data_IF_159228893160
#
_entry.id   IF_159228893160
#
_cell.length_a   1.000
_cell.length_b   1.000
_cell.length_c   1.000
_cell.angle_alpha   90.00
_cell.angle_beta   90.00
_cell.angle_gamma   90.00
#
_symmetry.space_group_name_H-M   'P 1'
#
loop_
_entity.id
_entity.type
_entity.pdbx_description
1 polymer ?
#
# COMPACT_ATOMS: atom_id res chain seq x y z
N UNK A 1 -6.34 21.49 -20.60
CA UNK A 1 -6.52 21.31 -19.20
C UNK A 1 -5.77 20.47 -18.73
N UNK A 2 -4.85 20.20 -17.79
CA UNK A 2 -4.21 19.14 -17.18
C UNK A 2 -4.84 17.74 -17.07
N UNK A 3 -5.77 18.11 -16.35
CA UNK A 3 -7.54 17.13 -15.82
C UNK A 3 -7.56 16.05 -17.40
N UNK A 4 -7.69 16.73 -18.21
CA UNK A 4 -7.94 16.10 -19.82
C UNK A 4 -6.99 14.69 -19.75
N UNK A 5 -5.66 14.60 -19.70
CA UNK A 5 -4.67 13.74 -19.60
C UNK A 5 -4.68 12.85 -18.42
N UNK A 6 -5.18 12.97 -17.27
CA UNK A 6 -5.81 12.30 -16.06
C UNK A 6 -6.13 11.55 -15.83
N UNK A 7 -7.26 10.62 -16.19
CA UNK A 7 -8.05 9.79 -16.44
C UNK A 7 -8.14 9.36 -15.05
N UNK A 8 -7.51 8.82 -14.19
CA UNK A 8 -7.83 8.51 -12.76
C UNK A 8 -8.63 9.62 -12.07
N UNK A 9 -8.63 11.07 -12.25
CA UNK A 9 -9.23 12.09 -11.95
C UNK A 9 -10.54 11.86 -12.29
N UNK A 10 -10.97 11.43 -12.98
CA UNK A 10 -12.29 11.38 -13.62
C UNK A 10 -12.95 10.21 -12.99
N UNK A 11 -12.54 9.49 -12.08
CA UNK A 11 -12.99 8.04 -11.50
C UNK A 11 -13.91 8.91 -10.34
N UNK A 12 -14.69 8.61 -9.73
CA UNK A 12 -15.91 8.78 -8.79
C UNK A 12 -16.36 7.77 -8.26
N UNK A 13 -16.73 7.02 -6.76
CA UNK A 13 -17.12 6.63 -6.18
C UNK A 13 -18.84 6.55 -5.58
N UNK A 14 -19.63 5.46 -6.57
CA UNK A 14 -21.51 5.66 -6.73
C UNK A 14 -21.94 4.38 -5.55
N UNK A 15 -22.68 4.60 -4.92
CA UNK A 15 -23.18 3.26 -3.64
C UNK A 15 -24.84 3.39 -4.86
N UNK A 16 -24.62 2.80 -5.58
CA UNK A 16 -25.66 2.04 -5.76
C UNK A 16 -25.84 0.51 -5.66
N UNK A 17 -26.60 0.38 -4.50
CA UNK A 17 -26.06 -1.49 -3.77
C UNK A 17 -25.14 -1.87 -3.51
N UNK A 18 -24.25 -1.37 -3.98
CA UNK A 18 -22.04 -1.68 -3.71
C UNK A 18 -21.35 -0.66 -4.20
N UNK A 19 -20.40 -0.42 -3.82
CA UNK A 19 -19.07 0.36 -3.73
C UNK A 19 -18.31 0.59 -5.29
N UNK A 20 -18.93 1.18 -6.65
CA UNK A 20 -18.01 0.99 -7.77
C UNK A 20 -17.19 2.01 -7.88
N UNK A 21 -15.96 1.96 -8.66
CA UNK A 21 -15.71 2.93 -9.48
C UNK A 21 -16.33 3.13 -10.72
N UNK A 22 -16.29 4.46 -10.91
CA UNK A 22 -17.10 5.11 -12.31
C UNK A 22 -16.43 5.82 -13.00
N UNK A 23 -15.93 5.82 -14.05
CA UNK A 23 -15.39 6.69 -14.62
C UNK A 23 -16.57 7.49 -15.22
N UNK A 24 -16.39 8.97 -15.15
CA UNK A 24 -17.21 9.87 -15.60
C UNK A 24 -16.67 10.57 -17.39
N UNK A 25 -17.85 11.37 -18.05
CA UNK A 25 -17.01 11.33 -19.31
C UNK A 25 -16.39 12.60 -19.37
N UNK A 26 -15.48 12.96 -20.10
CA UNK A 26 -15.30 14.43 -20.22
C UNK A 26 -15.76 15.55 -19.94
N UNK A 27 -16.55 15.64 -20.54
CA UNK A 27 -17.80 16.78 -20.57
C UNK A 27 -18.56 16.89 -19.31
N UNK A 28 -18.90 15.54 -18.83
CA UNK A 28 -19.52 15.68 -17.29
C UNK A 28 -18.43 16.05 -16.04
N UNK A 29 -17.20 15.95 -16.36
CA UNK A 29 -16.44 16.48 -15.25
C UNK A 29 -15.68 17.64 -15.10
N UNK A 30 -16.50 17.79 -13.34
CA UNK A 30 -16.13 19.03 -13.23
C UNK A 30 -15.51 19.45 -11.43
N UNK A 31 -13.82 19.57 -11.25
CA UNK A 31 -13.27 19.60 -10.28
C UNK A 31 -14.14 20.23 -9.13
N UNK A 32 -14.23 19.47 -7.34
CA UNK A 32 -14.89 20.54 -6.63
C UNK A 32 -13.38 21.10 -6.17
N UNK A 33 -13.86 22.83 -6.04
CA UNK A 33 -12.56 23.82 -5.51
C UNK A 33 -13.14 24.45 -4.54
N UNK A 34 -12.94 24.34 -3.22
CA UNK A 34 -13.28 25.33 -2.44
C UNK A 34 -12.89 26.26 -2.37
N UNK A 35 -13.03 27.81 -1.72
CA UNK A 35 -12.23 28.72 -1.57
C UNK A 35 -12.37 29.16 -0.32
N UNK A 36 -11.54 29.20 0.79
CA UNK A 36 -11.51 29.49 2.14
C UNK A 36 -10.89 30.95 2.12
N UNK A 37 -10.96 31.42 3.55
CA UNK A 37 -10.04 32.34 3.67
C UNK A 37 -8.94 31.96 4.97
N UNK A 38 -8.91 30.83 5.18
CA UNK A 38 -8.04 30.03 6.17
C UNK A 38 -7.60 28.52 6.04
N UNK A 39 -7.04 27.81 6.56
CA UNK A 39 -6.64 26.20 6.62
C UNK A 39 -7.97 25.75 7.35
N UNK A 40 -8.28 24.49 6.19
CA UNK A 40 -9.38 23.68 7.53
C UNK A 40 -9.06 22.89 8.00
N UNK A 41 -9.70 22.69 9.41
CA UNK A 41 -9.67 21.33 10.13
C UNK A 41 -9.31 20.03 9.18
N UNK A 42 -8.50 19.14 9.51
CA UNK A 42 -8.75 17.75 8.29
C UNK A 42 -9.90 16.76 8.64
N UNK A 43 -10.77 17.17 10.34
CA UNK A 43 -12.02 16.37 9.97
C UNK A 43 -12.88 16.70 9.13
N UNK A 44 -13.25 17.66 8.57
CA UNK A 44 -13.98 18.98 8.16
C UNK A 44 -13.75 18.32 6.38
N UNK A 45 -12.19 18.67 5.90
CA UNK A 45 -11.67 18.02 4.42
C UNK A 45 -12.33 16.70 4.63
N UNK A 46 -11.80 15.65 5.48
CA UNK A 46 -12.60 14.20 5.45
C UNK A 46 -14.18 14.46 4.56
N UNK A 47 -14.61 14.75 5.96
CA UNK A 47 -16.07 15.12 5.44
C UNK A 47 -16.68 15.28 4.51
N UNK A 48 -16.23 16.56 3.51
CA UNK A 48 -16.13 16.75 2.60
C UNK A 48 -15.97 15.48 1.10
N UNK A 49 -15.22 14.69 1.96
CA UNK A 49 -14.83 13.99 0.48
C UNK A 49 -15.68 12.50 0.55
N UNK A 50 -16.09 12.33 1.57
CA UNK A 50 -17.27 11.33 2.10
C UNK A 50 -18.84 12.10 1.80
N UNK A 51 -18.97 13.08 2.10
CA UNK A 51 -20.72 13.66 1.77
C UNK A 51 -21.93 13.52 0.64
N UNK A 52 -21.46 13.02 -0.29
CA UNK A 52 -21.95 13.07 -1.55
C UNK A 52 -22.36 11.32 -2.19
N UNK A 53 -23.35 11.57 -3.09
CA UNK A 53 -23.97 10.18 -3.62
C UNK A 53 -23.18 9.90 -4.26
N UNK A 54 -22.33 10.46 -5.28
CA UNK A 54 -21.47 9.94 -5.78
C UNK A 54 -20.26 11.13 -5.36
N UNK A 55 -19.38 10.57 -4.79
CA UNK A 55 -17.79 10.69 -3.98
C UNK A 55 -17.07 10.84 -5.02
N UNK A 56 -16.69 12.04 -5.09
CA UNK A 56 -15.47 12.37 -5.97
C UNK A 56 -13.61 12.15 -5.18
N UNK A 57 -13.10 11.80 -5.82
CA UNK A 57 -11.86 11.11 -5.31
C UNK A 57 -10.78 12.06 -5.35
N UNK A 58 -11.08 13.07 -5.31
CA UNK A 58 -10.08 14.58 -5.06
C UNK A 58 -10.77 15.44 -4.99
N UNK A 59 -10.45 16.87 -4.32
CA UNK A 59 -10.67 17.96 -3.83
C UNK A 59 -9.86 18.90 -3.68
N UNK A 60 -10.01 20.58 -4.12
CA UNK A 60 -9.10 21.39 -4.16
C UNK A 60 -9.90 22.33 -3.02
N UNK A 61 -8.34 22.95 -2.54
CA UNK A 61 -8.81 24.11 -1.51
C UNK A 61 -7.57 25.25 -1.70
N UNK A 62 -8.76 26.29 -2.30
CA UNK A 62 -7.70 27.35 -2.33
C UNK A 62 -7.85 28.74 -0.98
N UNK A 63 -6.68 28.70 -0.38
CA UNK A 63 -6.53 29.25 1.06
C UNK A 63 -6.38 30.79 0.56
N UNK A 64 -6.81 31.55 0.48
CA UNK A 64 -7.19 33.09 -0.18
C UNK A 64 -5.85 33.68 0.70
N UNK A 65 -6.00 34.02 1.98
CA UNK A 65 -5.09 34.84 2.65
C UNK A 65 -3.80 34.32 3.13
N UNK A 66 -3.82 32.80 2.93
CA UNK A 66 -1.95 32.19 3.08
C UNK A 66 -1.79 32.14 1.27
N UNK A 67 -2.39 32.64 0.47
CA UNK A 67 -2.41 32.12 -0.90
C UNK A 67 -1.72 30.92 -1.61
N UNK A 68 -2.15 30.10 -0.77
CA UNK A 68 -2.01 28.40 -0.78
C UNK A 68 -3.21 27.46 -1.69
N UNK A 69 -2.11 26.79 -2.53
CA UNK A 69 -3.61 25.72 -3.34
C UNK A 69 -2.98 24.58 -2.56
N UNK A 70 -4.01 23.17 -2.00
CA UNK A 70 -3.84 22.73 -1.51
C UNK A 70 -5.06 21.28 -1.92
N UNK A 71 -4.14 20.01 -2.58
CA UNK A 71 -5.40 19.28 -3.63
C UNK A 71 -4.96 18.15 -2.96
N UNK A 72 -5.99 17.39 -2.72
CA UNK A 72 -6.34 16.43 -1.56
C UNK A 72 -6.64 15.30 -2.63
N UNK A 73 -6.34 14.12 -2.36
CA UNK A 73 -6.58 13.27 -3.21
C UNK A 73 -7.18 11.61 -1.96
N UNK A 74 -8.40 10.96 -2.63
CA UNK A 74 -8.77 9.12 -1.94
C UNK A 74 -7.56 8.14 -2.19
N UNK A 75 -6.68 7.84 -1.18
CA UNK A 75 -6.14 6.66 -1.35
C UNK A 75 -6.59 5.50 -2.42
N UNK A 76 -8.05 5.40 -2.61
CA UNK A 76 -9.03 4.51 -3.59
C UNK A 76 -8.65 4.61 -5.25
N UNK A 77 -7.73 5.91 -5.49
CA UNK A 77 -6.91 6.32 -6.89
C UNK A 77 -5.45 6.77 -6.63
N UNK A 78 -5.10 7.24 -5.90
CA UNK A 78 -3.92 7.43 -5.50
C UNK A 78 -2.84 6.78 -4.34
N UNK A 79 -1.68 6.47 -5.17
CA UNK A 79 -0.47 6.10 -4.10
C UNK A 79 0.72 7.35 -4.02
N UNK A 80 1.47 6.89 -3.51
CA UNK A 80 2.76 7.81 -3.30
C UNK A 80 3.31 8.63 -4.15
N UNK A 81 3.34 7.08 -5.47
CA UNK A 81 4.21 7.51 -6.42
C UNK A 81 3.32 8.25 -7.22
N UNK A 82 2.35 8.20 -7.50
CA UNK A 82 1.25 8.65 -8.30
C UNK A 82 1.45 10.22 -8.09
N UNK A 83 1.03 10.60 -6.82
CA UNK A 83 1.41 11.97 -5.91
C UNK A 83 2.39 12.87 -6.47
N UNK A 84 3.84 11.91 -6.61
CA UNK A 84 5.00 12.83 -7.06
C UNK A 84 5.07 12.73 -8.56
N UNK A 85 4.27 12.15 -9.22
CA UNK A 85 4.14 12.13 -10.89
C UNK A 85 3.26 13.24 -10.59
N UNK A 86 2.09 13.56 -10.51
CA UNK A 86 1.23 14.65 -10.68
C UNK A 86 2.00 15.92 -10.10
N UNK A 87 2.50 15.66 -8.82
CA UNK A 87 3.63 17.34 -8.47
C UNK A 87 4.57 17.47 -9.87
N UNK A 88 5.04 16.88 -10.26
CA UNK A 88 6.16 16.83 -11.45
C UNK A 88 5.46 17.39 -12.47
N UNK A 89 4.30 17.17 -12.76
CA UNK A 89 3.41 17.24 -13.94
C UNK A 89 2.63 19.01 -13.64
N UNK A 90 2.46 19.11 -12.35
CA UNK A 90 2.23 20.28 -11.90
C UNK A 90 3.00 21.29 -12.21
N UNK A 91 4.15 21.22 -11.65
CA UNK A 91 5.74 22.04 -11.54
C UNK A 91 6.10 22.13 -12.93
N UNK A 92 5.84 21.36 -13.92
CA UNK A 92 6.18 21.10 -15.19
C UNK A 92 5.27 22.20 -16.06
N UNK A 93 3.87 22.14 -15.82
CA UNK A 93 2.73 23.09 -16.16
C UNK A 93 2.93 24.52 -16.15
N UNK A 94 3.52 24.70 -15.09
CA UNK A 94 3.52 25.80 -14.40
C UNK A 94 4.75 26.94 -14.73
N UNK A 95 5.74 25.95 -15.50
CA UNK A 95 7.19 26.54 -15.23
C UNK A 95 6.94 26.48 -16.97
N UNK A 96 6.55 26.10 -17.33
CA UNK A 96 6.35 26.33 -19.17
C UNK A 96 5.62 27.56 -19.87
N UNK A 97 6.67 28.30 -19.77
CA UNK A 97 6.13 29.48 -20.62
C UNK A 97 5.24 29.69 -22.07
N UNK A 98 5.41 28.34 -22.71
CA UNK A 98 4.90 28.11 -24.05
C UNK A 98 3.58 27.51 -23.75
N UNK A 99 2.90 27.03 -22.67
CA UNK A 99 2.06 26.23 -22.61
C UNK A 99 1.94 24.94 -23.20
N UNK A 100 2.77 24.44 -24.35
CA UNK A 100 3.17 23.18 -24.37
C UNK A 100 3.34 22.09 -23.47
N UNK A 101 1.98 21.49 -23.62
CA UNK A 101 1.71 20.51 -22.89
C UNK A 101 2.79 19.09 -23.56
N UNK A 102 3.88 18.78 -22.42
CA UNK A 102 4.69 17.49 -22.60
C UNK A 102 3.26 15.97 -23.22
N UNK A 103 3.69 15.72 -24.60
CA UNK A 103 3.03 14.55 -25.11
C UNK A 103 3.86 13.37 -24.46
N UNK A 104 3.47 13.18 -23.36
CA UNK A 104 3.90 11.56 -22.70
C UNK A 104 3.35 10.67 -21.57
N UNK A 105 2.23 11.02 -21.74
CA UNK A 105 0.93 10.57 -20.78
C UNK A 105 -0.36 10.49 -21.24
N UNK A 106 -0.10 9.74 -22.10
CA UNK A 106 -1.22 9.17 -22.67
C UNK A 106 -1.88 7.72 -21.84
N UNK A 107 -1.88 8.12 -20.32
CA UNK A 107 -1.76 7.16 -19.22
C UNK A 107 -3.46 6.70 -19.36
N UNK A 108 -3.94 5.52 -19.25
CA UNK A 108 -4.94 5.25 -18.82
C UNK A 108 -5.41 4.16 -17.73
N UNK A 109 -5.63 4.65 -16.76
CA UNK A 109 -5.79 3.90 -15.39
C UNK A 109 -6.59 3.07 -15.80
N UNK A 110 -7.75 3.64 -16.34
CA UNK A 110 -8.80 2.75 -16.94
C UNK A 110 -8.63 1.67 -17.78
N UNK A 111 -7.45 1.95 -18.63
CA UNK A 111 -6.96 0.31 -19.22
C UNK A 111 -5.77 -0.41 -18.43
N UNK A 112 -5.74 0.33 -17.57
CA UNK A 112 -4.66 -0.79 -16.59
C UNK A 112 -5.89 -1.48 -15.52
N UNK A 113 -6.93 -0.82 -15.18
CA UNK A 113 -8.03 -1.37 -14.65
C UNK A 113 -8.13 -2.77 -15.31
N UNK A 114 -8.34 -2.71 -16.49
CA UNK A 114 -9.29 -3.54 -17.18
C UNK A 114 -8.26 -4.41 -17.82
N UNK A 115 -6.91 -4.52 -17.90
CA UNK A 115 -5.67 -5.44 -18.55
C UNK A 115 -5.85 -6.17 -17.07
N UNK A 116 -6.16 -5.53 -15.56
CA UNK A 116 -5.99 -7.01 -14.13
C UNK A 116 -7.22 -7.32 -14.57
N UNK A 117 -8.36 -6.56 -14.67
CA UNK A 117 -9.58 -7.43 -14.73
C UNK A 117 -9.44 -9.02 -15.38
N UNK A 118 -9.35 -8.40 -16.81
CA UNK A 118 -9.13 -8.72 -17.94
C UNK A 118 -7.60 -10.29 -18.11
N UNK A 119 -6.95 -10.18 -17.83
CA UNK A 119 -5.89 -11.06 -16.87
C UNK A 119 -6.76 -11.87 -15.72
N UNK A 120 -7.48 -11.37 -14.80
CA UNK A 120 -8.19 -12.17 -13.26
C UNK A 120 -9.36 -13.11 -13.83
N UNK A 121 -9.67 -12.64 -15.20
CA UNK A 121 -11.07 -13.33 -15.47
C UNK A 121 -11.78 -14.46 -15.23
N UNK A 122 -10.79 -15.44 -16.06
CA UNK A 122 -10.03 -16.79 -15.59
C UNK A 122 -9.87 -17.43 -13.97
N UNK A 123 -9.38 -16.45 -13.45
CA UNK A 123 -8.95 -16.78 -12.00
C UNK A 123 -10.38 -17.33 -11.10
N UNK A 124 -10.19 -18.27 -10.87
CA UNK A 124 -11.53 -18.90 -9.64
C UNK A 124 -11.07 -18.33 -8.09
N UNK A 125 -12.15 -18.23 -7.54
CA UNK A 125 -11.67 -18.04 -6.28
C UNK A 125 -11.10 -18.81 -5.23
N UNK A 126 -11.08 -20.20 -5.68
CA UNK A 126 -10.45 -21.80 -5.67
C UNK A 126 -9.05 -21.32 -5.67
N UNK A 127 -8.79 -21.19 -6.42
CA UNK A 127 -7.67 -20.76 -7.49
C UNK A 127 -6.54 -20.06 -7.23
N UNK A 128 -7.51 -18.40 -6.38
CA UNK A 128 -6.66 -17.67 -5.70
C UNK A 128 -6.42 -18.07 -4.26
N UNK A 129 -7.48 -18.68 -3.71
CA UNK A 129 -7.22 -19.49 -2.45
C UNK A 129 -5.97 -20.32 -2.10
N UNK A 130 -5.24 -21.11 -3.01
CA UNK A 130 -4.55 -21.69 -3.18
C UNK A 130 -2.72 -20.77 -2.65
N UNK A 131 -3.33 -19.41 -3.05
CA UNK A 131 -1.69 -18.58 -3.10
C UNK A 131 -1.75 -18.14 -1.38
N UNK A 132 -3.26 -17.83 -0.75
CA UNK A 132 -3.36 -17.56 0.06
C UNK A 132 -2.97 -18.49 1.50
N UNK A 133 -1.97 -18.03 2.39
CA UNK A 133 -1.42 -19.39 3.34
C UNK A 133 -2.70 -18.86 4.64
N UNK A 134 -2.38 -20.46 5.09
CA UNK A 134 -3.48 -20.46 6.54
C UNK A 134 -2.55 -20.02 7.42
N UNK A 135 -3.07 -18.80 7.97
CA UNK A 135 -2.55 -18.57 9.80
C UNK A 135 -2.40 -19.65 10.65
N UNK A 136 -1.59 -20.01 11.09
CA UNK A 136 -1.67 -20.94 12.44
C UNK A 136 -2.05 -20.23 13.72
N UNK A 137 -1.15 -19.39 13.92
CA UNK A 137 -1.58 -18.45 15.35
C UNK A 137 -1.79 -17.07 14.61
N UNK A 138 -2.41 -16.42 15.33
CA UNK A 138 -3.38 -14.93 15.35
C UNK A 138 -2.84 -14.18 16.25
N UNK A 139 -2.17 -13.01 16.16
CA UNK A 139 -2.29 -11.91 17.32
C UNK A 139 -3.16 -11.62 17.47
N UNK A 140 -3.49 -10.94 18.62
CA UNK A 140 -4.43 -9.98 19.29
C UNK A 140 -4.49 -8.96 18.70
N UNK A 141 -5.85 -8.67 17.43
CA UNK A 141 -6.14 -7.62 16.90
C UNK A 141 -6.50 -6.52 17.87
N UNK A 142 -5.20 -5.34 18.41
CA UNK A 142 -5.32 -3.91 18.84
C UNK A 142 -6.99 -3.65 18.75
N UNK A 143 -7.69 -3.51 20.10
CA UNK A 143 -9.59 -2.56 19.72
C UNK A 143 -8.87 -1.37 20.31
N UNK A 144 -8.17 -1.01 20.67
CA UNK A 144 -7.57 0.05 20.96
C UNK A 144 -6.37 0.76 20.24
N UNK A 145 -6.58 1.82 19.38
CA UNK A 145 -5.85 2.33 18.46
C UNK A 145 -4.40 2.78 19.32
N UNK A 146 -4.25 3.27 20.00
CA UNK A 146 -3.22 3.79 21.45
C UNK A 146 -1.63 3.39 21.17
N UNK A 147 -0.79 4.19 21.26
CA UNK A 147 0.52 4.58 20.57
C UNK A 147 1.26 3.36 21.84
N UNK A 148 0.48 2.88 22.78
CA UNK A 148 1.30 2.13 24.25
C UNK A 148 1.26 0.34 22.98
N UNK A 149 0.92 0.23 22.13
CA UNK A 149 1.13 -1.19 21.71
C UNK A 149 2.26 -1.58 20.52
N UNK A 150 2.88 -0.06 19.67
CA UNK A 150 3.61 -0.10 18.93
C UNK A 150 5.29 -0.64 19.40
N UNK A 151 5.75 -1.44 18.44
CA UNK A 151 7.23 -1.82 18.65
C UNK A 151 7.76 -1.07 17.46
N UNK A 152 9.48 -0.69 17.67
CA UNK A 152 9.88 -0.85 16.56
C UNK A 152 11.02 -1.30 16.71
N UNK A 153 11.06 -2.37 15.45
CA UNK A 153 12.80 -2.87 15.26
C UNK A 153 13.10 -2.56 14.29
N UNK A 154 14.37 -2.05 14.64
CA UNK A 154 15.97 -1.61 14.73
C UNK A 154 17.06 -2.47 13.79
N UNK A 155 17.41 -2.55 12.95
CA UNK A 155 18.22 -3.05 12.37
C UNK A 155 19.40 -2.43 11.37
N UNK A 156 20.81 -3.15 11.09
CA UNK A 156 21.12 -3.14 9.76
C UNK A 156 20.12 -3.38 8.03
N UNK A 157 20.54 -2.60 7.46
CA UNK A 157 19.95 -2.69 6.29
C UNK A 157 20.93 -3.13 4.95
N UNK A 158 20.34 -4.23 4.26
CA UNK A 158 21.17 -4.92 3.78
C UNK A 158 20.96 -4.82 2.31
N UNK A 159 19.50 -4.98 1.70
CA UNK A 159 19.69 -4.63 0.53
C UNK A 159 19.34 -3.12 0.05
N UNK A 160 19.18 -2.56 -1.03
CA UNK A 160 18.73 -1.04 -1.85
C UNK A 160 17.03 -1.25 -2.64
N UNK A 161 16.92 -2.53 -3.20
CA UNK A 161 15.64 -2.54 -4.28
C UNK A 161 14.48 -2.56 -2.35
N UNK A 162 13.23 -2.35 -3.09
CA UNK A 162 12.49 -2.05 -2.50
C UNK A 162 11.64 -3.30 -2.06
N UNK A 163 11.85 -4.23 -3.20
CA UNK A 163 11.30 -5.97 -3.04
C UNK A 163 11.66 -6.42 -1.97
N UNK A 164 12.98 -6.18 -2.63
CA UNK A 164 14.36 -6.95 -1.39
C UNK A 164 14.06 -6.51 0.33
N UNK A 165 14.12 -5.14 0.19
CA UNK A 165 14.11 -4.20 1.62
C UNK A 165 12.39 -4.92 2.71
N UNK A 166 11.67 -5.50 1.78
CA UNK A 166 10.23 -5.92 2.02
C UNK A 166 10.35 -6.89 2.13
N UNK A 167 10.94 -7.67 1.54
CA UNK A 167 11.90 -9.06 2.11
C UNK A 167 12.43 -9.73 3.21
N UNK A 168 13.32 -8.95 3.11
CA UNK A 168 14.56 -8.59 4.54
C UNK A 168 13.13 -8.45 5.69
N UNK A 169 12.81 -6.91 5.93
CA UNK A 169 11.60 -6.95 7.09
C UNK A 169 11.18 -8.09 7.19
N UNK A 170 10.06 -8.68 6.31
CA UNK A 170 9.58 -9.63 6.66
C UNK A 170 10.48 -10.46 7.06
N UNK A 171 11.15 -11.30 6.66
CA UNK A 171 11.90 -12.60 7.02
C UNK A 171 12.90 -11.89 8.36
N UNK A 172 12.61 -10.45 8.82
CA UNK A 172 13.53 -10.80 10.09
C UNK A 172 12.36 -10.63 11.05
N UNK A 173 11.31 -10.13 10.67
CA UNK A 173 10.19 -10.19 11.73
C UNK A 173 9.92 -11.80 11.80
N UNK A 174 9.95 -12.72 11.10
CA UNK A 174 9.86 -13.72 11.45
C UNK A 174 10.10 -14.58 11.89
N UNK A 175 11.76 -14.28 11.52
CA UNK A 175 12.78 -15.06 12.92
C UNK A 175 12.39 -15.03 14.14
N UNK A 176 12.32 -13.29 14.27
CA UNK A 176 11.97 -13.15 15.98
C UNK A 176 10.77 -13.94 16.09
N UNK A 177 9.64 -14.44 15.32
CA UNK A 177 8.74 -14.65 16.12
C UNK A 177 8.98 -16.01 16.38
N UNK A 178 9.96 -16.88 15.44
CA UNK A 178 10.56 -18.75 15.37
C UNK A 178 10.93 -19.01 16.51
N UNK A 179 11.77 -17.71 16.82
CA UNK A 179 12.17 -17.92 18.39
C UNK A 179 11.81 -17.43 19.72
N UNK A 180 10.59 -16.69 19.37
CA UNK A 180 9.64 -16.84 20.70
C UNK A 180 8.51 -17.71 20.86
N UNK A 181 8.34 -18.04 19.73
CA UNK A 181 6.85 -19.29 19.50
C UNK A 181 7.22 -20.19 18.68
N UNK A 182 6.34 -21.40 19.02
CA UNK A 182 6.46 -22.69 18.59
C UNK A 182 5.20 -22.63 17.49
N UNK A 183 6.03 -21.55 16.91
CA UNK A 183 4.87 -20.75 15.53
C UNK A 183 5.73 -21.75 13.77
N UNK A 184 5.57 -22.41 13.20
CA UNK A 184 6.11 -23.50 12.53
C UNK A 184 6.19 -22.42 10.84
N UNK A 185 5.08 -21.44 11.19
CA UNK A 185 4.43 -20.98 9.19
C UNK A 185 4.63 -19.42 10.03
N UNK A 186 4.88 -18.14 9.71
CA UNK A 186 4.07 -16.82 9.72
C UNK A 186 4.00 -16.94 8.21
N UNK A 187 3.05 -16.15 8.20
CA UNK A 187 1.96 -15.86 7.36
C UNK A 187 1.55 -14.18 7.04
N UNK A 188 1.92 -13.53 5.70
CA UNK A 188 2.06 -11.78 5.54
C UNK A 188 1.21 -11.73 4.05
N UNK A 189 1.16 -10.32 3.94
CA UNK A 189 1.13 -9.94 2.67
C UNK A 189 2.40 -8.78 2.78
N UNK A 190 2.67 -8.42 1.24
CA UNK A 190 3.82 -7.16 0.84
C UNK A 190 3.27 -6.64 0.23
N UNK A 191 3.24 -5.10 0.02
CA UNK A 191 2.84 -4.26 -0.56
C UNK A 191 4.17 -3.83 -1.44
N UNK A 192 4.10 -4.03 -2.86
CA UNK A 192 4.80 -3.66 -4.21
C UNK A 192 4.48 -2.90 -5.20
N UNK A 193 5.09 -1.92 -5.97
CA UNK A 193 4.92 -1.29 -6.35
C UNK A 193 5.67 -1.84 -7.76
N UNK A 194 5.15 -2.99 -8.65
CA UNK A 194 4.91 -3.52 -9.83
C UNK A 194 4.49 -3.01 -10.80
N UNK A 195 4.97 -2.06 -11.88
CA UNK A 195 4.86 -1.66 -12.95
C UNK A 195 5.77 -1.90 -14.57
N UNK A 196 6.51 -3.12 -14.42
CA UNK A 196 6.30 -3.65 -15.28
C UNK A 196 6.22 -4.68 -15.67
N UNK A 197 4.79 -4.67 -15.95
CA UNK A 197 3.35 -5.51 -16.68
C UNK A 197 4.00 -6.62 -17.64
N UNK A 198 4.22 -7.71 -17.73
CA UNK A 198 3.97 -8.28 -19.49
C UNK A 198 2.83 -7.70 -20.56
N UNK A 199 3.40 -7.36 -21.48
CA UNK A 199 2.15 -6.56 -22.46
C UNK A 199 1.50 -5.34 -22.31
N UNK A 200 1.75 -4.95 -20.87
CA UNK A 200 1.61 -3.47 -20.66
C UNK A 200 2.54 -2.67 -19.85
N UNK A 201 2.39 -1.52 -20.34
CA UNK A 201 3.23 -0.26 -19.46
C UNK A 201 2.25 0.33 -18.51
N UNK A 202 2.86 0.28 -17.45
CA UNK A 202 2.24 1.12 -16.07
C UNK A 202 3.14 1.95 -15.50
N UNK A 203 4.29 2.33 -16.50
CA UNK A 203 5.45 3.19 -15.96
C UNK A 203 4.89 4.90 -15.87
N UNK A 204 4.48 5.35 -16.78
CA UNK A 204 3.57 6.04 -16.94
C UNK A 204 1.73 6.51 -15.88
N UNK A 205 1.47 5.42 -15.39
CA UNK A 205 -0.10 5.55 -15.19
C UNK A 205 -0.18 6.23 -13.84
N UNK A 206 -0.73 7.61 -13.58
CA UNK A 206 -0.87 7.60 -12.15
C UNK A 206 -2.32 7.01 -12.02
N UNK A 207 -2.56 6.48 -11.01
CA UNK A 207 -3.42 6.21 -10.24
C UNK A 207 -2.80 4.83 -8.90
N UNK A 208 -3.63 4.26 -8.29
CA UNK A 208 -2.80 3.10 -7.03
C UNK A 208 -3.06 1.79 -8.34
N UNK A 209 -1.58 1.93 -8.31
CA UNK A 209 -0.66 0.38 -9.00
C UNK A 209 -0.14 -0.49 -8.01
N UNK A 210 -0.66 -0.46 -6.56
CA UNK A 210 0.09 -0.90 -5.85
C UNK A 210 -0.38 -2.62 -5.89
N UNK A 211 0.39 -3.30 -5.75
CA UNK A 211 0.19 -5.00 -5.83
C UNK A 211 0.54 -5.44 -4.42
N UNK A 212 -0.96 -6.22 -3.78
CA UNK A 212 -0.11 -6.96 -2.48
C UNK A 212 -0.32 -8.18 -2.69
N UNK A 213 0.75 -8.64 -2.28
CA UNK A 213 1.42 -10.08 -2.62
C UNK A 213 1.27 -10.98 -1.06
N UNK A 214 0.33 -12.24 -1.23
CA UNK A 214 0.32 -12.42 -0.37
C UNK A 214 1.63 -13.59 -0.01
N UNK A 215 2.47 -13.40 1.10
CA UNK A 215 3.48 -13.88 1.68
C UNK A 215 3.72 -15.31 2.47
N UNK A 216 4.49 -16.10 2.72
CA UNK A 216 4.36 -16.56 3.99
C UNK A 216 5.89 -17.39 3.95
N UNK A 217 6.09 -17.69 5.29
CA UNK A 217 7.94 -18.50 5.55
C UNK A 217 7.99 -19.45 6.49
N UNK A 218 8.07 -20.46 6.18
CA UNK A 218 8.43 -21.73 6.98
C UNK A 218 9.72 -21.79 8.14
N UNK A 219 9.31 -21.82 9.58
CA UNK A 219 11.02 -21.83 10.35
C UNK A 219 12.03 -22.76 9.86
N UNK A 220 12.03 -23.53 8.86
CA UNK A 220 12.75 -24.65 7.88
C UNK A 220 13.07 -23.62 7.28
N UNK A 221 12.74 -22.63 6.81
CA UNK A 221 13.18 -21.70 5.23
C UNK A 221 14.06 -20.85 6.21
N UNK A 222 15.17 -20.94 5.00
CA UNK A 222 16.23 -19.87 5.01
C UNK A 222 16.09 -18.57 4.05
N UNK A 223 16.78 -17.48 3.80
CA UNK A 223 16.63 -16.45 3.42
C UNK A 223 16.61 -16.93 1.69
N UNK A 224 16.94 -17.75 1.28
CA UNK A 224 17.37 -17.76 -0.14
C UNK A 224 16.08 -18.89 -1.04
N UNK A 225 15.39 -19.72 0.07
CA UNK A 225 14.15 -20.27 -0.09
C UNK A 225 13.05 -19.40 0.07
N UNK A 226 13.14 -18.60 1.10
CA UNK A 226 11.88 -17.41 1.07
C UNK A 226 12.37 -16.38 -0.43
N UNK A 227 13.17 -15.55 -0.65
CA UNK A 227 13.56 -14.90 -1.45
C UNK A 227 12.88 -16.05 -2.87
N UNK A 228 13.59 -16.80 -2.93
CA UNK A 228 13.16 -17.24 -4.61
C UNK A 228 11.80 -17.39 -4.68
N UNK A 229 10.86 -17.72 -3.48
CA UNK A 229 9.56 -18.02 -3.42
C UNK A 229 8.76 -16.78 -3.86
N UNK A 230 9.34 -15.56 -3.25
CA UNK A 230 8.76 -13.63 -3.75
C UNK A 230 8.49 -13.83 -5.24
N UNK A 231 10.31 -14.06 -5.80
CA UNK A 231 10.50 -13.52 -7.35
C UNK A 231 9.69 -14.52 -7.96
N UNK A 232 9.49 -15.77 -7.93
CA UNK A 232 8.76 -16.48 -8.48
C UNK A 232 6.56 -16.15 -8.33
N UNK A 233 6.35 -15.72 -7.27
CA UNK A 233 4.98 -15.37 -7.42
C UNK A 233 5.39 -13.57 -7.76
N UNK A 234 6.12 -12.86 -7.72
CA UNK A 234 6.10 -11.91 -8.42
C UNK A 234 6.06 -11.65 -9.72
N UNK A 235 6.64 -12.44 -10.51
CA UNK A 235 6.75 -13.25 -11.92
C UNK A 235 5.41 -13.45 -12.61
N UNK A 236 4.79 -14.33 -11.45
CA UNK A 236 2.72 -14.25 -11.97
C UNK A 236 1.98 -12.82 -11.70
N UNK A 237 2.40 -12.24 -10.44
CA UNK A 237 1.88 -10.73 -10.62
C UNK A 237 2.25 -9.20 -11.77
N UNK A 238 3.13 -9.91 -12.44
CA UNK A 238 4.18 -8.91 -13.59
C UNK A 238 3.07 -9.26 -14.81
N UNK A 239 2.43 -10.59 -15.05
CA UNK A 239 1.57 -10.95 -15.98
C UNK A 239 0.13 -10.37 -15.59
N UNK A 240 0.18 -9.63 -14.45
CA UNK A 240 -1.40 -9.62 -14.47
C UNK A 240 -1.96 -10.19 -13.37
N UNK A 241 -1.52 -10.77 -12.68
CA UNK A 241 -2.10 -11.92 -11.50
C UNK A 241 -2.45 -10.40 -10.38
N UNK A 242 -3.96 -10.85 -9.72
CA UNK A 242 -4.39 -9.88 -8.46
C UNK A 242 -5.01 -10.66 -7.29
N UNK A 243 -4.62 -11.31 -6.44
CA UNK A 243 -5.12 -12.16 -5.64
C UNK A 243 -6.35 -11.55 -4.82
N UNK A 244 -5.62 -10.07 -4.66
CA UNK A 244 -6.32 -9.20 -3.46
C UNK A 244 -7.78 -9.11 -4.17
N UNK A 245 -7.52 -8.58 -6.08
CA UNK A 245 -8.87 -7.88 -6.64
C UNK A 245 -10.09 -9.22 -6.81
N UNK A 246 -9.31 -10.08 -6.49
CA UNK A 246 -9.97 -11.47 -6.65
C UNK A 246 -10.73 -11.69 -5.63
N UNK A 247 -10.37 -11.64 -4.34
CA UNK A 247 -10.65 -11.86 -2.74
C UNK A 247 -12.31 -10.53 -3.09
N UNK A 248 -11.90 -9.47 -3.57
CA UNK A 248 -12.87 -7.76 -3.49
C UNK A 248 -14.04 -8.53 -4.36
N UNK A 249 -14.43 -9.01 -5.51
CA UNK A 249 -15.63 -9.32 -6.09
C UNK A 249 -16.16 -10.36 -5.57
N UNK A 250 -16.32 -10.85 -3.94
CA UNK A 250 -17.11 -11.18 -3.18
C UNK A 250 -17.53 -10.50 -2.64
N UNK A 251 -17.57 -8.62 -2.84
CA UNK A 251 -17.78 -7.54 -2.23
C UNK A 251 -19.44 -7.20 -2.72
N UNK A 252 -20.30 -7.19 -1.49
CA UNK A 252 -20.42 -6.84 0.00
C UNK A 252 -20.56 -7.93 0.67
N UNK A 253 -21.29 -9.09 0.20
CA UNK A 253 -21.46 -9.92 1.00
C UNK A 253 -20.65 -11.08 1.78
N UNK A 254 -19.49 -11.49 1.19
CA UNK A 254 -18.29 -12.26 0.88
C UNK A 254 -19.13 -13.73 0.90
N UNK A 255 -19.19 -14.26 0.54
CA UNK A 255 -19.91 -15.68 0.52
C UNK A 255 -19.21 -16.96 -0.13
N UNK A 256 -19.17 -17.93 0.77
CA UNK A 256 -18.47 -19.40 0.19
C UNK A 256 -16.95 -19.32 0.47
N UNK A 257 -16.77 -19.63 -0.78
CA UNK A 257 -14.91 -19.45 -0.43
C UNK A 257 -14.11 -18.08 -0.60
N UNK A 258 -15.12 -16.85 -1.18
CA UNK A 258 -14.43 -15.77 -0.79
C UNK A 258 -14.64 -14.98 0.88
N UNK A 259 -16.06 -15.50 1.36
CA UNK A 259 -15.54 -15.02 2.77
C UNK A 259 -13.97 -16.14 3.74
N UNK A 260 -13.63 -17.56 2.99
CA UNK A 260 -12.84 -18.31 3.36
C UNK A 260 -11.50 -17.24 3.05
N UNK A 261 -11.44 -17.04 1.72
CA UNK A 261 -10.21 -15.96 1.38
C UNK A 261 -10.18 -15.08 1.69
N UNK A 262 -11.10 -13.96 2.33
CA UNK A 262 -11.16 -12.68 2.89
C UNK A 262 -10.73 -12.95 4.56
N UNK A 263 -11.25 -13.67 5.03
CA UNK A 263 -10.68 -13.96 6.38
C UNK A 263 -9.61 -14.36 6.79
N UNK A 264 -8.53 -15.43 5.47
CA UNK A 264 -7.60 -16.10 5.46
C UNK A 264 -6.41 -14.44 5.62
N UNK A 265 -6.96 -13.70 4.43
CA UNK A 265 -6.19 -12.30 4.06
C UNK A 265 -6.06 -11.48 5.31
N UNK A 266 -7.43 -11.55 6.18
CA UNK A 266 -7.29 -10.28 7.28
C UNK A 266 -6.79 -10.89 8.45
N UNK A 267 -6.49 -12.11 8.74
CA UNK A 267 -5.57 -12.79 9.72
C UNK A 267 -4.64 -12.89 9.70
N UNK A 268 -3.43 -12.21 8.12
CA UNK A 268 -2.30 -12.41 8.35
C UNK A 268 -1.49 -11.99 9.48
N UNK A 269 -0.33 -12.89 9.65
CA UNK A 269 0.29 -12.10 10.98
C UNK A 269 1.15 -10.81 10.97
N UNK A 270 1.41 -10.29 9.45
CA UNK A 270 1.95 -9.28 9.00
C UNK A 270 2.04 -8.47 7.78
N UNK A 271 1.48 -7.14 7.55
CA UNK A 271 1.25 -6.86 5.74
C UNK A 271 2.29 -5.37 5.84
N UNK A 272 3.59 -6.27 5.04
CA UNK A 272 4.72 -5.10 4.92
C UNK A 272 4.41 -4.07 3.82
N UNK A 273 4.59 -2.84 4.30
CA UNK A 273 4.99 -1.79 3.70
C UNK A 273 5.75 -0.79 3.50
N UNK A 274 6.67 -0.84 2.50
CA UNK A 274 7.92 -0.47 2.60
C UNK A 274 7.61 1.46 1.97
N UNK A 275 7.79 2.72 2.65
CA UNK A 275 7.80 3.68 2.52
C UNK A 275 8.73 4.72 1.57
N UNK A 276 9.94 3.92 1.46
CA UNK A 276 10.54 4.53 1.15
C UNK A 276 11.96 4.74 2.28
N UNK A 277 13.56 5.34 2.12
CA UNK A 277 14.10 6.53 2.91
C UNK A 277 13.38 7.56 3.25
N UNK A 278 13.51 7.82 4.81
CA UNK A 278 13.35 9.19 5.36
C UNK A 278 14.56 9.94 5.60
N UNK A 279 14.56 11.18 5.69
CA UNK A 279 15.44 12.03 6.45
C UNK A 279 15.07 12.17 7.97
N UNK A 280 13.74 12.35 8.20
CA UNK A 280 13.46 12.93 9.73
C UNK A 280 12.72 11.20 10.52
N UNK A 281 13.36 10.54 10.99
CA UNK A 281 13.03 9.04 11.91
C UNK A 281 11.91 9.86 12.69
N UNK A 282 12.23 10.53 13.98
CA UNK A 282 11.28 10.99 14.68
C UNK A 282 9.62 11.50 14.14
N UNK A 283 9.93 12.00 13.44
CA UNK A 283 8.90 12.95 12.28
C UNK A 283 8.20 11.59 11.71
N UNK A 284 8.84 10.98 11.16
CA UNK A 284 8.24 10.38 10.57
C UNK A 284 7.40 8.47 11.56
N UNK A 285 7.66 8.72 12.34
CA UNK A 285 7.55 7.38 13.53
C UNK A 285 6.52 8.07 14.44
N UNK A 286 6.80 9.38 14.72
CA UNK A 286 5.50 10.43 14.85
C UNK A 286 4.09 9.63 14.09
N UNK A 287 3.98 10.24 13.02
CA UNK A 287 3.56 10.21 11.94
C UNK A 287 2.52 9.00 11.45
N UNK A 288 3.30 7.85 11.31
CA UNK A 288 3.04 6.44 11.52
C UNK A 288 2.24 6.32 12.82
N UNK A 289 2.41 6.94 13.83
CA UNK A 289 1.76 6.92 15.42
C UNK A 289 0.17 7.44 14.96
N UNK A 290 0.21 8.11 14.75
CA UNK A 290 -1.26 8.70 14.48
C UNK A 290 -2.04 8.41 13.53
N UNK A 291 -1.85 7.66 13.03
CA UNK A 291 -2.57 7.00 11.80
C UNK A 291 -2.91 5.78 12.57
N UNK A 292 -2.42 4.66 13.45
CA UNK A 292 -3.44 3.76 13.78
C UNK A 292 -3.82 2.74 13.33
N UNK A 293 -2.71 1.91 12.52
CA UNK A 293 -3.01 1.33 11.83
C UNK A 293 -3.72 -0.10 12.39
N UNK A 294 -3.99 -1.50 11.48
CA UNK A 294 -4.47 -2.45 12.19
C UNK A 294 -3.16 -3.47 12.90
N UNK A 295 -3.45 -4.35 13.82
CA UNK A 295 -2.29 -4.77 14.83
C UNK A 295 -0.76 -5.69 13.66
N UNK A 296 -1.88 -6.52 12.22
CA UNK A 296 -0.99 -7.13 11.22
C UNK A 296 -0.36 -5.97 10.75
N UNK A 297 -0.32 -4.33 10.67
CA UNK A 297 0.29 -3.65 9.59
C UNK A 297 1.99 -3.53 10.16
N UNK A 298 2.60 -3.17 9.23
CA UNK A 298 4.20 -3.48 9.36
C UNK A 298 4.35 -2.43 8.67
N UNK A 299 4.44 -0.72 8.88
CA UNK A 299 5.56 -0.05 8.46
C UNK A 299 6.88 0.06 8.05
N UNK A 300 7.58 -0.25 6.98
CA UNK A 300 8.98 -0.31 6.88
C UNK A 300 9.77 1.07 6.20
N UNK A 301 10.45 1.62 6.62
CA UNK A 301 11.34 2.93 6.13
C UNK A 301 12.94 2.54 6.41
N UNK A 302 13.94 2.73 5.93
CA UNK A 302 15.16 2.78 5.92
C UNK A 302 15.55 4.68 6.07
N UNK A 303 16.71 4.31 6.75
CA UNK A 303 17.41 5.66 7.33
C UNK A 303 18.78 5.21 7.12
N UNK A 304 19.59 5.74 5.71
CA UNK A 304 20.92 5.41 5.90
C UNK A 304 21.12 4.27 5.50
N UNK A 305 22.43 3.26 6.54
CA UNK A 305 22.23 1.96 6.14
C UNK A 305 21.60 0.76 7.66
N UNK A 306 20.36 1.81 8.40
CA UNK A 306 19.61 1.33 9.24
C UNK A 306 18.05 0.91 8.47
N UNK A 307 17.66 -0.48 8.98
CA UNK A 307 16.31 -0.53 8.61
C UNK A 307 15.13 -0.38 9.59
N UNK A 308 14.19 0.13 9.76
CA UNK A 308 13.09 0.18 10.46
C UNK A 308 12.03 -0.08 10.20
N UNK A 309 11.66 -1.28 11.40
CA UNK A 309 9.90 -1.31 11.14
C UNK A 309 9.42 -1.07 12.72
N UNK A 310 7.87 -0.10 12.36
CA UNK A 310 7.12 -0.23 12.85
C UNK A 310 5.46 -0.94 13.13
N UNK A 311 5.57 -1.79 14.05
CA UNK A 311 4.90 -2.78 14.28
C UNK A 311 3.85 -2.80 15.03
N UNK A 312 2.35 -2.91 14.59
CA UNK A 312 1.30 -2.15 15.64
C UNK A 312 0.71 -3.39 16.49
N UNK A 313 1.42 -4.52 17.23
CA UNK A 313 0.98 -5.45 17.83
C UNK A 313 2.23 -5.59 18.74
N UNK A 314 2.19 -5.60 20.14
CA UNK A 314 3.41 -5.86 21.20
C UNK A 314 3.84 -7.56 20.65
N UNK A 315 4.04 -8.16 19.96
CA UNK A 315 4.22 -9.96 20.18
C UNK A 315 6.08 -9.97 19.67
N UNK A 316 6.79 -9.40 20.25
CA UNK A 316 8.14 -9.36 20.32
C UNK A 316 8.28 -9.18 22.27
N UNK A 317 9.00 -9.53 22.80
CA UNK A 317 9.45 -9.36 23.96
C UNK A 317 10.64 -9.33 24.24
N UNK A 318 11.68 -9.96 23.67
CA UNK A 318 13.06 -9.22 23.92
C UNK A 318 13.46 -7.88 22.91
N UNK A 319 14.46 -7.43 24.28
CA UNK A 319 15.04 -6.34 23.36
C UNK A 319 15.73 -6.09 22.42
N UNK A 320 16.45 -7.56 22.31
CA UNK A 320 17.28 -7.65 21.23
C UNK A 320 17.21 -9.22 20.74
N UNK A 321 17.24 -9.25 19.23
CA UNK A 321 17.43 -10.74 18.59
C UNK A 321 18.59 -10.73 17.45
N UNK A 322 19.17 -11.70 17.41
CA UNK A 322 20.22 -12.41 16.41
C UNK A 322 19.08 -13.10 15.35
N UNK A 323 19.59 -12.33 13.84
CA UNK A 323 19.31 -13.24 13.11
C UNK A 323 19.94 -14.13 11.74
N UNK A 324 20.03 -14.86 11.42
CA UNK A 324 21.64 -15.01 10.22
C UNK A 324 20.90 -14.99 9.07
N UNK A 325 21.20 -13.64 8.10
CA UNK A 325 21.20 -13.60 6.56
C UNK A 325 22.22 -13.81 6.03
N UNK A 326 22.79 -14.76 4.86
CA UNK A 326 23.30 -14.92 3.78
C UNK A 326 24.88 -15.51 4.37
N UNK A 327 24.61 -16.27 5.81
CA UNK A 327 25.85 -16.52 6.19
C UNK A 327 26.56 -15.51 7.67
N UNK A 328 25.90 -14.13 7.51
CA UNK A 328 26.32 -13.38 8.49
C UNK A 328 25.23 -13.02 9.67
N UNK A 329 25.34 -13.13 10.92
CA UNK A 329 24.20 -13.11 11.85
C UNK A 329 24.06 -11.09 12.11
N UNK A 330 23.08 -10.66 12.43
CA UNK A 330 22.87 -9.12 12.50
C UNK A 330 22.01 -9.07 14.19
N UNK A 331 22.29 -8.52 14.66
CA UNK A 331 21.39 -7.72 15.79
C UNK A 331 20.21 -6.85 15.48
N UNK A 332 18.83 -7.08 16.16
CA UNK A 332 17.92 -6.32 15.73
C UNK A 332 17.33 -5.85 16.91
N UNK A 333 17.71 -4.71 17.30
CA UNK A 333 17.32 -3.94 18.88
C UNK A 333 15.33 -3.70 18.74
N UNK A 334 14.88 -3.85 19.64
CA UNK A 334 13.65 -3.77 19.54
C UNK A 334 13.07 -3.17 20.78
N UNK A 335 12.63 -1.55 20.69
CA UNK A 335 11.93 -0.87 21.78
C UNK A 335 10.46 -0.12 21.19
N UNK A 336 9.93 -0.18 22.56
CA UNK A 336 8.28 0.75 22.15
C UNK A 336 8.18 2.07 22.33
N UNK A 337 7.51 2.41 21.73
CA UNK A 337 6.92 3.85 21.62
C UNK A 337 5.85 4.15 22.82
#
# INVERSE_FOLDING_TARGET
SLSYHIDSLKFVLTEKDSLFFKKIKQEDFQPIIYAVENELPDKLIKDLLHEKLERYLFLIIAEVKEKNIRVYFSHHIMDKSSLFKIAKLIKNYLNNDNGEYFHGIDSSYESYIKFIKDTNSSLSIEEALEFIPVTEVTFSKNIDRKKSNIQIMQSKNIFNDSIDIAVESFYKFSQCLFNKAQVSLVTGAMTANIRNLENFDAENIVGDTHFTLPIFIKNSDNFFQFKKRIVDLTEKYRKGLNIKDKIFEGYPRFEGAYKIAKNRWDNVNAIVNYIGEVTDIQNTLKKISEVGFDSNYMVVFTHKSELYQVIFCNVLLEEEYHVEILGESYAIEVSRL
#
